data_IF_241986382553
#
_entry.id   IF_241986382553
#
_cell.length_a   1.000
_cell.length_b   1.000
_cell.length_c   1.000
_cell.angle_alpha   90.00
_cell.angle_beta   90.00
_cell.angle_gamma   90.00
#
_symmetry.space_group_name_H-M   'P 1'
#
loop_
_entity.id
_entity.type
_entity.pdbx_description
1 polymer ?
#
# COMPACT_ATOMS: atom_id res chain seq x y z
N UNK A 1 12.40 -21.21 -0.59
CA UNK A 1 12.95 -20.25 -1.47
C UNK A 1 13.74 -19.23 -0.56
N UNK A 2 15.16 -19.28 -1.01
CA UNK A 2 15.81 -18.70 -0.47
C UNK A 2 15.37 -17.14 -0.49
N UNK A 3 15.19 -16.25 0.84
CA UNK A 3 14.20 -14.86 0.67
C UNK A 3 15.55 -13.59 0.23
N UNK A 4 15.90 -13.95 -1.17
CA UNK A 4 16.88 -12.86 -1.75
C UNK A 4 15.76 -11.66 -1.44
N UNK A 5 16.18 -10.56 -1.20
CA UNK A 5 15.98 -9.32 -1.44
C UNK A 5 15.83 -8.54 -3.19
N UNK A 6 16.47 -9.10 -4.07
CA UNK A 6 16.15 -9.02 -5.33
C UNK A 6 15.95 -10.57 -6.16
N UNK A 7 14.93 -10.36 -7.12
CA UNK A 7 14.63 -11.37 -8.35
C UNK A 7 15.00 -11.00 -9.66
N UNK A 8 15.91 -11.57 -10.33
CA UNK A 8 16.77 -11.33 -11.47
C UNK A 8 15.79 -12.31 -12.37
N UNK A 9 15.12 -11.45 -13.16
CA UNK A 9 13.89 -12.16 -14.13
C UNK A 9 14.44 -12.57 -15.54
N UNK A 10 15.66 -13.43 -15.19
CA UNK A 10 16.19 -13.51 -16.85
C UNK A 10 15.55 -14.42 -17.80
N UNK A 11 14.33 -15.01 -18.05
CA UNK A 11 13.20 -15.80 -18.98
C UNK A 11 12.51 -15.38 -18.60
N UNK A 12 11.39 -15.11 -19.34
CA UNK A 12 10.31 -15.15 -19.96
C UNK A 12 9.76 -16.47 -20.14
N UNK A 13 8.34 -17.05 -19.99
CA UNK A 13 8.84 -18.54 -20.65
C UNK A 13 7.60 -18.18 -21.95
N UNK A 14 7.92 -18.58 -22.91
CA UNK A 14 7.35 -18.59 -24.21
C UNK A 14 5.56 -19.19 -24.13
N UNK A 15 5.73 -19.78 -23.44
CA UNK A 15 4.02 -20.81 -23.19
C UNK A 15 3.01 -19.50 -22.08
N UNK A 16 3.88 -18.45 -21.38
CA UNK A 16 3.05 -17.85 -20.86
C UNK A 16 2.91 -16.50 -21.38
N UNK A 17 3.74 -16.30 -21.98
CA UNK A 17 3.71 -14.80 -22.81
C UNK A 17 2.48 -14.37 -23.01
N UNK A 18 2.17 -12.99 -22.95
CA UNK A 18 1.31 -12.42 -24.32
C UNK A 18 0.97 -13.20 -25.40
N UNK A 19 -0.05 -13.91 -26.03
CA UNK A 19 0.33 -14.06 -27.27
C UNK A 19 0.16 -12.59 -28.46
N UNK A 20 0.66 -13.15 -29.14
CA UNK A 20 0.92 -11.69 -30.49
C UNK A 20 -0.55 -11.45 -31.37
N UNK A 21 -1.70 -12.27 -31.13
CA UNK A 21 -2.70 -12.02 -31.99
C UNK A 21 -3.50 -10.93 -30.53
N UNK A 22 -3.48 -11.22 -29.52
CA UNK A 22 -4.26 -10.60 -28.07
C UNK A 22 -3.32 -9.53 -28.26
N UNK A 23 -1.87 -9.36 -28.27
CA UNK A 23 -1.06 -7.92 -27.82
C UNK A 23 -1.45 -6.82 -29.21
N UNK A 24 -1.87 -7.60 -30.15
CA UNK A 24 -1.99 -6.84 -31.83
C UNK A 24 -3.05 -5.76 -31.24
N UNK A 25 -4.27 -6.24 -30.40
CA UNK A 25 -5.82 -5.89 -30.17
C UNK A 25 -5.67 -4.39 -29.08
N UNK A 26 -4.60 -4.23 -28.43
CA UNK A 26 -4.29 -3.76 -26.85
C UNK A 26 -4.12 -2.47 -27.84
N UNK A 27 -4.79 -1.12 -27.36
CA UNK A 27 -4.13 0.25 -28.17
C UNK A 27 -2.91 0.53 -27.74
N UNK A 28 -2.23 0.30 -27.02
CA UNK A 28 -0.86 0.04 -26.23
C UNK A 28 -0.07 -0.77 -27.19
N UNK A 29 -0.42 -1.81 -27.65
CA UNK A 29 0.34 -2.98 -28.81
C UNK A 29 0.79 -4.11 -27.21
N UNK A 30 0.04 -4.55 -26.05
CA UNK A 30 0.19 -4.96 -24.83
C UNK A 30 2.20 -4.55 -24.19
N UNK A 31 2.39 -3.50 -24.34
CA UNK A 31 3.78 -3.02 -23.97
C UNK A 31 3.62 -2.94 -21.87
N UNK A 32 2.51 -2.93 -21.90
CA UNK A 32 2.59 -3.31 -20.18
C UNK A 32 2.03 -4.85 -19.75
N UNK A 33 2.42 -5.59 -20.73
CA UNK A 33 2.08 -6.83 -20.21
C UNK A 33 3.03 -7.27 -18.70
N UNK A 34 3.05 -7.52 -17.63
CA UNK A 34 4.26 -7.80 -17.14
C UNK A 34 4.40 -9.50 -16.90
N UNK A 35 5.21 -10.58 -16.75
CA UNK A 35 5.93 -11.24 -16.93
C UNK A 35 4.85 -12.71 -15.77
N UNK A 36 4.88 -13.45 -16.08
CA UNK A 36 4.07 -14.43 -15.17
C UNK A 36 5.17 -15.02 -13.98
N UNK A 37 6.27 -15.64 -14.51
CA UNK A 37 6.92 -15.54 -13.48
C UNK A 37 7.76 -14.82 -12.31
N UNK A 38 7.16 -13.01 -12.78
CA UNK A 38 7.61 -12.21 -11.88
C UNK A 38 6.25 -12.58 -10.53
N UNK A 39 5.14 -12.97 -10.93
CA UNK A 39 4.09 -12.75 -9.96
C UNK A 39 4.19 -14.10 -9.25
N UNK A 40 4.78 -15.17 -9.89
CA UNK A 40 4.59 -16.99 -9.26
C UNK A 40 5.20 -17.06 -7.83
N UNK A 41 6.13 -16.32 -7.69
CA UNK A 41 6.85 -16.46 -6.08
C UNK A 41 6.20 -15.77 -5.23
N UNK A 42 5.39 -14.56 -5.47
CA UNK A 42 4.65 -13.53 -4.49
C UNK A 42 3.34 -14.72 -4.18
N UNK A 43 2.97 -15.64 -5.55
CA UNK A 43 1.47 -16.33 -4.84
C UNK A 43 2.19 -17.87 -4.32
N UNK A 44 3.14 -18.36 -4.48
CA UNK A 44 3.38 -19.19 -3.55
C UNK A 44 3.94 -19.23 -2.26
N UNK A 45 4.77 -18.08 -2.64
CA UNK A 45 4.85 -17.27 -0.47
C UNK A 45 3.91 -16.61 0.56
N UNK A 46 3.24 -15.95 -0.45
CA UNK A 46 2.23 -14.90 0.22
C UNK A 46 0.36 -15.60 0.33
N UNK A 47 0.31 -16.66 -0.44
CA UNK A 47 -1.08 -17.57 -0.23
C UNK A 47 -1.23 -18.81 -0.17
N UNK A 48 -2.04 -19.68 0.04
CA UNK A 48 -1.99 -21.06 -0.21
C UNK A 48 -2.79 -21.31 -1.11
N UNK A 49 -2.72 -22.62 -2.07
CA UNK A 49 -3.76 -22.94 -3.19
C UNK A 49 -5.25 -23.59 -1.85
N UNK A 50 -6.06 -22.72 -2.96
CA UNK A 50 -7.51 -22.49 -3.20
C UNK A 50 -7.66 -21.23 -2.11
N UNK A 51 -6.64 -20.44 -1.43
CA UNK A 51 -6.90 -18.62 -1.55
C UNK A 51 -7.13 -18.04 -2.81
N UNK A 52 -8.27 -17.16 -2.27
CA UNK A 52 -8.23 -16.06 -3.72
C UNK A 52 -7.24 -14.90 -3.05
N UNK A 53 -6.64 -14.76 -4.96
CA UNK A 53 -5.77 -13.81 -5.35
C UNK A 53 -6.47 -12.57 -6.17
N UNK A 54 -6.29 -11.42 -5.36
CA UNK A 54 -7.18 -9.91 -6.29
C UNK A 54 -6.00 -9.33 -7.14
N UNK A 55 -6.63 -8.81 -8.32
CA UNK A 55 -5.42 -7.62 -8.71
C UNK A 55 -6.44 -6.51 -9.47
N UNK A 56 -6.44 -5.77 -7.97
CA UNK A 56 -7.50 -4.46 -8.64
C UNK A 56 -6.93 -3.64 -9.80
N UNK A 57 -5.85 -4.09 -10.46
CA UNK A 57 -5.30 -3.58 -12.12
C UNK A 57 -5.07 -4.88 -13.11
N UNK A 58 -6.10 -5.70 -13.34
CA UNK A 58 -6.08 -6.80 -14.09
C UNK A 58 -5.44 -6.76 -15.27
N UNK A 59 -5.47 -5.68 -15.84
CA UNK A 59 -4.45 -5.09 -17.27
C UNK A 59 -4.81 -6.38 -18.16
N UNK A 60 -3.90 -7.26 -18.54
CA UNK A 60 -3.67 -8.50 -19.21
C UNK A 60 -3.58 -9.76 -18.63
N UNK A 61 -4.54 -9.66 -17.05
CA UNK A 61 -4.54 -10.94 -16.51
C UNK A 61 -3.38 -11.69 -16.11
N UNK A 62 -1.98 -11.11 -15.82
CA UNK A 62 -0.83 -12.00 -15.74
C UNK A 62 -0.84 -11.93 -14.12
N UNK A 63 -1.24 -11.42 -12.91
CA UNK A 63 -1.39 -11.89 -11.75
C UNK A 63 -2.99 -13.31 -11.83
N UNK A 64 -4.10 -13.01 -12.53
CA UNK A 64 -4.98 -14.29 -12.36
C UNK A 64 -4.22 -15.28 -12.81
N UNK A 65 -3.62 -15.46 -14.31
CA UNK A 65 -2.69 -16.15 -14.98
C UNK A 65 -2.09 -16.78 -13.73
N UNK A 66 -1.15 -16.36 -13.63
CA UNK A 66 -0.30 -16.71 -12.20
C UNK A 66 -0.73 -17.25 -11.07
N UNK A 67 -2.14 -17.23 -10.27
CA UNK A 67 -2.61 -17.37 -9.39
C UNK A 67 -3.24 -18.65 -9.64
N UNK A 68 -4.10 -18.66 -10.84
CA UNK A 68 -4.51 -20.16 -12.00
C UNK A 68 -3.61 -20.96 -11.61
N UNK A 69 -2.29 -20.86 -12.27
CA UNK A 69 -1.39 -21.77 -12.40
C UNK A 69 -1.11 -22.36 -11.05
N UNK A 70 -0.97 -21.92 -9.99
CA UNK A 70 -0.77 -22.29 -8.46
C UNK A 70 -1.61 -22.64 -7.82
N UNK A 71 -3.32 -23.01 -8.63
CA UNK A 71 -4.35 -23.25 -8.00
C UNK A 71 -4.95 -22.99 -6.99
N UNK A 72 -4.76 -21.04 -6.88
CA UNK A 72 -5.44 -20.80 -6.08
C UNK A 72 -6.61 -19.39 -7.11
N UNK A 73 -8.01 -19.28 -6.42
CA UNK A 73 -8.42 -18.33 -7.21
C UNK A 73 -8.56 -17.37 -7.17
N UNK A 74 -9.16 -17.01 -8.49
CA UNK A 74 -8.11 -15.38 -9.00
C UNK A 74 -9.55 -14.50 -9.26
N UNK A 75 -9.15 -13.35 -8.28
CA UNK A 75 -10.05 -11.83 -8.68
C UNK A 75 -10.00 -10.88 -9.24
N UNK A 76 -10.10 -9.89 -10.51
CA UNK A 76 -9.34 -9.17 -10.42
C UNK A 76 -10.64 -7.79 -11.04
N UNK A 77 -10.54 -6.73 -11.37
CA UNK A 77 -10.78 -5.55 -11.66
C UNK A 77 -10.15 -5.02 -12.93
N UNK A 78 -10.49 -4.37 -13.62
CA UNK A 78 -9.93 -3.77 -15.25
C UNK A 78 -11.23 -2.84 -15.51
N UNK A 79 -11.07 -1.67 -15.65
CA UNK A 79 -11.51 -0.43 -16.46
C UNK A 79 -12.31 -0.73 -17.67
N UNK A 80 -11.32 -1.04 -18.55
CA UNK A 80 -11.34 -0.88 -20.28
C UNK A 80 -12.25 -2.72 -20.71
N UNK A 81 -13.48 -2.30 -21.07
CA UNK A 81 -13.74 -3.73 -21.56
C UNK A 81 -13.39 -4.52 -22.49
N UNK A 82 -12.42 -4.23 -23.58
CA UNK A 82 -11.39 -4.85 -23.98
C UNK A 82 -11.06 -5.75 -23.63
N UNK A 83 -9.84 -5.49 -22.65
CA UNK A 83 -9.17 -6.11 -21.84
C UNK A 83 -9.71 -6.80 -21.01
N UNK A 84 -10.76 -7.10 -20.71
CA UNK A 84 -11.33 -7.95 -19.87
C UNK A 84 -11.90 -8.75 -21.33
N UNK A 85 -12.21 -8.72 -22.21
CA UNK A 85 -12.62 -9.47 -22.87
C UNK A 85 -10.59 -10.68 -23.02
N UNK A 86 -9.81 -9.76 -23.25
CA UNK A 86 -8.75 -10.15 -23.66
C UNK A 86 -8.00 -11.17 -22.48
N UNK A 87 -8.27 -10.75 -21.12
CA UNK A 87 -8.14 -11.49 -19.87
C UNK A 87 -8.84 -13.01 -19.98
N UNK A 88 -10.22 -12.82 -20.29
CA UNK A 88 -11.16 -14.26 -20.36
C UNK A 88 -10.66 -15.18 -21.43
N UNK A 89 -10.20 -14.66 -22.45
CA UNK A 89 -9.63 -15.27 -23.77
C UNK A 89 -8.30 -16.01 -23.68
N UNK A 90 -7.41 -15.45 -22.74
CA UNK A 90 -5.78 -15.34 -22.36
C UNK A 90 -6.01 -16.60 -21.43
N UNK A 91 -7.13 -16.72 -20.50
CA UNK A 91 -7.32 -17.81 -19.29
C UNK A 91 -6.99 -18.73 -20.47
N UNK A 92 -8.87 -18.84 -20.75
CA UNK A 92 -9.48 -19.83 -21.56
C UNK A 92 -8.28 -20.46 -22.56
N UNK A 93 -7.07 -20.23 -22.93
CA UNK A 93 -6.21 -20.56 -24.12
C UNK A 93 -4.90 -21.31 -22.99
N UNK A 94 -5.18 -21.58 -21.56
CA UNK A 94 -4.45 -22.17 -20.79
C UNK A 94 -5.58 -23.25 -19.95
N UNK A 95 -6.67 -23.38 -20.46
CA UNK A 95 -7.85 -24.10 -19.74
C UNK A 95 -7.85 -23.53 -18.20
N UNK A 96 -7.93 -22.41 -17.48
CA UNK A 96 -7.86 -21.65 -16.78
C UNK A 96 -8.77 -20.54 -16.14
N UNK A 97 -10.21 -20.79 -17.30
CA UNK A 97 -11.43 -19.94 -17.30
C UNK A 97 -11.88 -19.86 -16.25
N UNK A 98 -12.12 -21.19 -15.38
CA UNK A 98 -12.74 -21.54 -14.39
C UNK A 98 -12.06 -21.28 -13.03
N UNK A 99 -12.60 -20.78 -12.03
CA UNK A 99 -12.44 -20.24 -11.03
C UNK A 99 -11.77 -18.79 -10.83
N UNK A 100 -12.12 -18.43 -12.00
CA UNK A 100 -11.30 -16.45 -12.27
C UNK A 100 -12.79 -15.89 -12.02
N UNK A 101 -12.95 -14.71 -11.56
CA UNK A 101 -14.09 -13.51 -11.37
C UNK A 101 -13.17 -12.23 -11.80
N UNK A 102 -14.20 -11.59 -12.88
CA UNK A 102 -13.38 -10.75 -13.63
C UNK A 102 -14.29 -9.77 -13.33
N UNK A 103 -14.53 -8.48 -12.96
CA UNK A 103 -15.32 -6.86 -12.35
C UNK A 103 -15.10 -6.06 -13.45
N UNK A 104 -15.88 -5.68 -14.03
CA UNK A 104 -15.64 -4.26 -15.12
C UNK A 104 -15.81 -3.44 -14.25
N UNK A 105 -15.19 -2.41 -14.21
CA UNK A 105 -14.88 -1.34 -13.47
C UNK A 105 -13.79 -0.82 -12.94
N UNK A 106 -13.09 0.43 -12.13
CA UNK A 106 -12.48 0.51 -11.15
C UNK A 106 -13.06 -0.27 -9.52
N UNK A 107 -12.01 -0.59 -9.07
CA UNK A 107 -12.43 -1.27 -7.50
C UNK A 107 -13.01 -0.19 -6.35
N UNK A 108 -12.27 0.76 -6.74
CA UNK A 108 -12.91 1.93 -6.16
C UNK A 108 -14.79 2.50 -6.51
N UNK A 109 -15.00 2.07 -7.43
CA UNK A 109 -16.37 2.52 -8.08
C UNK A 109 -17.14 1.31 -7.67
N UNK A 110 -16.64 0.16 -7.39
CA UNK A 110 -17.81 -1.11 -7.35
C UNK A 110 -18.38 -1.29 -6.04
N UNK A 111 -19.52 -1.21 -5.72
CA UNK A 111 -20.20 -1.88 -4.62
C UNK A 111 -19.70 -2.93 -4.16
N UNK A 112 -20.10 -3.07 -2.61
CA UNK A 112 -19.40 -3.83 -1.31
C UNK A 112 -19.82 -5.20 -1.62
N UNK A 113 -20.60 -5.30 -2.06
CA UNK A 113 -21.30 -7.02 -2.63
C UNK A 113 -20.30 -7.42 -3.67
N UNK A 114 -20.17 -6.30 -4.40
CA UNK A 114 -18.83 -6.77 -5.63
C UNK A 114 -17.95 -7.51 -5.76
N UNK A 115 -17.20 -6.87 -4.93
CA UNK A 115 -15.84 -7.29 -4.05
C UNK A 115 -15.81 -8.00 -3.05
N UNK A 116 -15.95 -9.37 -3.12
CA UNK A 116 -15.95 -10.71 -1.87
C UNK A 116 -14.51 -10.43 -1.23
N UNK A 117 -14.61 -11.15 -0.25
CA UNK A 117 -13.11 -10.99 0.80
C UNK A 117 -12.09 -11.88 -0.18
N UNK A 118 -11.13 -11.39 0.06
CA UNK A 118 -9.47 -12.08 -0.58
C UNK A 118 -9.00 -12.65 0.59
N UNK A 119 -7.80 -13.17 -0.37
CA UNK A 119 -6.20 -13.33 1.08
C UNK A 119 -5.15 -12.99 0.78
N UNK A 120 -5.02 -12.69 -0.60
CA UNK A 120 -3.71 -11.76 -1.62
C UNK A 120 -4.24 -10.42 -2.28
N UNK A 121 -3.74 -9.79 -2.16
CA UNK A 121 -3.71 -8.35 -3.13
C UNK A 121 -2.41 -8.45 -3.93
N UNK A 122 -2.17 -8.50 -5.02
CA UNK A 122 -1.14 -8.99 -5.68
C UNK A 122 -0.98 -8.00 -7.12
N UNK A 123 -0.40 -7.02 -7.33
CA UNK A 123 -1.04 -6.23 -8.63
C UNK A 123 0.41 -5.02 -9.02
N UNK A 124 0.92 -5.42 -10.29
CA UNK A 124 1.45 -4.21 -11.40
C UNK A 124 0.44 -3.04 -11.02
N UNK A 125 1.20 -1.91 -10.65
CA UNK A 125 0.10 -0.66 -10.77
C UNK A 125 0.25 0.36 -11.94
N UNK A 126 -0.45 1.09 -12.58
CA UNK A 126 -0.45 1.71 -13.29
C UNK A 126 0.62 2.92 -13.29
N UNK A 127 1.22 3.01 -14.66
CA UNK A 127 2.17 4.54 -14.14
C UNK A 127 1.56 5.39 -14.95
N UNK A 128 1.58 6.49 -14.16
CA UNK A 128 1.22 7.59 -14.36
C UNK A 128 2.30 8.55 -16.15
N UNK A 129 1.25 9.13 -17.00
CA UNK A 129 2.12 9.56 -18.10
C UNK A 129 2.33 8.71 -19.24
N UNK A 130 1.99 7.40 -19.18
CA UNK A 130 2.03 6.33 -20.09
C UNK A 130 1.18 6.57 -21.35
N UNK A 131 0.31 7.37 -21.52
CA UNK A 131 -0.53 8.03 -22.42
C UNK A 131 -1.23 6.93 -23.28
N UNK A 132 -2.51 6.94 -22.32
CA UNK A 132 -3.99 5.70 -22.71
C UNK A 132 -3.81 6.28 -24.04
N UNK A 133 -4.22 5.20 -24.64
CA UNK A 133 -4.89 5.71 -26.55
C UNK A 133 -6.01 4.76 -26.66
N UNK A 134 -6.51 4.05 -25.69
CA UNK A 134 -8.16 3.21 -25.73
C UNK A 134 -9.02 4.29 -25.77
N UNK A 135 -10.25 3.38 -25.64
CA UNK A 135 -11.61 4.13 -25.51
C UNK A 135 -11.60 4.92 -23.76
N UNK A 136 -12.20 6.13 -23.96
CA UNK A 136 -11.75 6.29 -22.22
C UNK A 136 -12.45 5.97 -21.08
N UNK A 137 -12.49 5.38 -19.85
CA UNK A 137 -12.86 4.71 -19.29
C UNK A 137 -12.84 5.50 -17.80
N UNK A 138 -14.28 5.49 -17.19
CA UNK A 138 -14.45 6.61 -15.66
C UNK A 138 -13.09 5.59 -15.06
N UNK A 139 -12.52 6.54 -13.65
CA UNK A 139 -11.28 6.07 -13.34
C UNK A 139 -10.10 5.65 -14.05
N UNK A 140 -9.59 5.37 -14.96
CA UNK A 140 -8.48 5.08 -15.77
C UNK A 140 -7.28 6.13 -15.21
N UNK A 141 -6.89 5.22 -14.49
CA UNK A 141 -5.51 6.03 -14.00
C UNK A 141 -4.31 5.98 -14.96
N UNK A 142 -4.53 5.60 -16.16
CA UNK A 142 -3.42 5.98 -17.27
C UNK A 142 -3.87 7.37 -17.98
N UNK A 143 -5.08 7.72 -17.38
CA UNK A 143 -5.04 9.34 -18.62
C UNK A 143 -5.40 10.21 -17.18
N UNK A 144 -4.61 9.99 -15.92
CA UNK A 144 -4.91 11.07 -15.30
C UNK A 144 -4.13 11.86 -15.48
N UNK A 145 -4.73 12.91 -15.54
CA UNK A 145 -4.39 14.68 -16.26
C UNK A 145 -3.10 15.17 -15.24
N UNK A 146 -2.99 15.05 -13.83
CA UNK A 146 -1.95 15.08 -12.63
C UNK A 146 -1.69 14.34 -11.97
N UNK A 147 0.29 14.14 -11.13
CA UNK A 147 0.40 13.28 -10.64
C UNK A 147 -0.38 13.36 -9.38
N UNK A 148 -0.60 14.18 -8.90
CA UNK A 148 -1.30 14.70 -7.55
C UNK A 148 -2.89 13.56 -7.81
N UNK A 149 -3.23 13.60 -8.85
CA UNK A 149 -4.54 12.78 -9.35
C UNK A 149 -4.42 11.26 -9.22
N UNK A 150 -3.58 11.42 -10.07
CA UNK A 150 -3.18 9.78 -10.07
C UNK A 150 -2.97 8.82 -9.16
N UNK A 151 -2.11 10.00 -8.10
CA UNK A 151 -1.85 9.51 -6.66
C UNK A 151 -3.10 9.07 -5.37
N UNK A 152 -4.19 10.20 -5.63
CA UNK A 152 -5.12 10.04 -5.40
C UNK A 152 -6.41 8.58 -5.41
N UNK A 153 -6.47 8.20 -7.02
CA UNK A 153 -6.96 7.36 -7.19
C UNK A 153 -6.22 6.15 -7.07
N UNK A 154 -4.63 6.10 -7.01
CA UNK A 154 -4.38 4.99 -6.52
C UNK A 154 -4.74 4.65 -4.79
N UNK A 155 -4.71 6.01 -3.89
CA UNK A 155 -5.04 5.85 -2.45
C UNK A 155 -6.24 5.46 -2.64
N UNK A 156 -7.42 5.75 -3.43
CA UNK A 156 -8.99 5.25 -3.29
C UNK A 156 -8.99 3.57 -3.80
N UNK A 157 -8.33 3.43 -4.32
CA UNK A 157 -8.02 1.76 -5.03
C UNK A 157 -7.93 0.71 -3.20
N UNK A 158 -6.36 1.47 -2.97
CA UNK A 158 -5.81 0.73 -1.96
C UNK A 158 -6.23 0.32 -0.78
N UNK A 159 -7.37 1.66 -0.63
CA UNK A 159 -8.54 1.98 0.63
C UNK A 159 -9.18 0.73 0.61
N UNK A 160 -9.86 0.74 -1.05
CA UNK A 160 -10.32 -0.31 -0.67
C UNK A 160 -10.14 -1.55 -1.26
N UNK A 161 -8.89 -2.45 -1.38
CA UNK A 161 -8.15 -3.15 -1.33
C UNK A 161 -8.11 -3.81 0.06
N UNK A 162 -7.86 -2.90 0.96
CA UNK A 162 -7.88 -2.38 2.28
C UNK A 162 -8.94 -3.41 3.21
N UNK A 163 -10.36 -2.24 2.56
CA UNK A 163 -11.31 -3.45 3.41
C UNK A 163 -11.37 -4.60 2.85
N UNK A 164 -11.59 -5.00 1.36
CA UNK A 164 -11.97 -6.76 1.35
C UNK A 164 -10.39 -7.92 1.51
N UNK A 165 -9.53 -7.25 1.76
CA UNK A 165 -8.42 -8.28 2.47
C UNK A 165 -8.22 -8.45 3.34
N UNK A 166 -8.45 -10.14 3.43
CA UNK A 166 -8.57 -10.18 5.29
C UNK A 166 -7.17 -10.19 5.95
N UNK A 167 -7.91 -10.12 7.44
CA UNK A 167 -6.68 -9.81 8.56
C UNK A 167 -5.72 -10.47 8.66
N UNK A 168 -4.11 -10.56 8.52
CA UNK A 168 -3.27 -10.91 8.16
C UNK A 168 -2.79 -11.51 6.55
N UNK A 169 -3.75 -11.04 5.66
CA UNK A 169 -3.77 -10.85 4.63
C UNK A 169 -2.45 -9.90 4.17
N UNK A 170 -1.58 -10.44 2.68
CA UNK A 170 -0.65 -9.67 2.20
C UNK A 170 -1.15 -9.03 1.16
N UNK A 171 -0.61 -7.48 0.78
CA UNK A 171 -0.91 -6.52 -0.36
C UNK A 171 0.25 -6.45 -0.89
N UNK A 172 0.63 -6.58 -2.09
CA UNK A 172 1.60 -6.94 -2.69
C UNK A 172 1.76 -5.53 -3.85
N UNK A 173 2.34 -5.02 -4.04
CA UNK A 173 2.32 -3.73 -5.26
C UNK A 173 3.85 -3.88 -5.84
N UNK A 174 3.69 -3.97 -7.37
CA UNK A 174 4.48 -3.86 -8.14
C UNK A 174 4.97 -2.18 -8.63
N UNK A 175 5.78 -1.45 -8.49
CA UNK A 175 6.10 0.15 -8.88
C UNK A 175 7.42 -0.01 -9.33
N UNK A 176 8.04 0.96 -10.11
CA UNK A 176 9.25 1.89 -10.11
C UNK A 176 9.04 3.01 -10.06
N UNK A 177 10.33 3.98 -9.83
CA UNK A 177 10.19 5.40 -10.23
C UNK A 177 9.64 5.72 -11.87
N UNK A 178 9.21 7.04 -11.50
CA UNK A 178 9.23 7.01 -13.24
C UNK A 178 10.33 7.99 -13.66
N UNK A 179 10.73 8.40 -15.18
CA UNK A 179 10.92 9.41 -15.85
C UNK A 179 10.28 9.83 -16.79
N UNK A 180 9.69 11.03 -16.49
CA UNK A 180 8.58 11.53 -17.42
C UNK A 180 9.45 12.90 -18.25
N UNK A 181 9.96 13.32 -19.48
CA UNK A 181 10.85 14.38 -20.07
C UNK A 181 12.03 14.55 -19.18
N UNK A 182 12.27 15.30 -18.58
CA UNK A 182 13.36 15.64 -17.79
C UNK A 182 13.03 15.49 -16.08
N UNK A 183 12.19 15.19 -15.81
CA UNK A 183 11.71 15.31 -14.14
C UNK A 183 11.87 13.76 -14.00
N UNK A 184 12.04 13.49 -12.67
CA UNK A 184 11.81 11.76 -11.99
C UNK A 184 10.61 12.53 -10.86
N UNK A 185 9.76 11.29 -10.93
CA UNK A 185 8.92 11.26 -9.97
C UNK A 185 9.17 10.05 -9.35
N UNK A 186 8.83 10.11 -8.24
CA UNK A 186 9.28 9.10 -7.14
C UNK A 186 7.77 8.15 -6.58
N UNK A 187 7.30 7.76 -7.71
CA UNK A 187 5.76 6.74 -7.27
C UNK A 187 6.15 5.68 -6.75
N UNK A 188 7.48 5.08 -6.54
CA UNK A 188 7.72 3.60 -5.37
C UNK A 188 7.41 4.36 -4.35
N UNK A 189 8.29 5.40 -4.21
CA UNK A 189 8.52 5.71 -2.78
C UNK A 189 6.69 6.48 -2.29
N UNK A 190 6.17 7.22 -3.13
CA UNK A 190 4.77 7.87 -2.84
C UNK A 190 3.76 6.84 -2.43
N UNK A 191 3.75 5.60 -3.33
CA UNK A 191 2.84 4.83 -3.12
C UNK A 191 3.32 3.88 -2.21
N UNK A 192 4.44 3.40 -1.86
CA UNK A 192 5.08 2.94 -0.07
C UNK A 192 4.63 3.92 0.81
N UNK A 193 4.60 5.21 0.53
CA UNK A 193 3.54 6.08 2.00
C UNK A 193 1.94 5.89 1.85
N UNK A 194 1.89 5.39 1.04
CA UNK A 194 0.15 5.63 0.75
C UNK A 194 -0.24 3.94 1.60
N UNK A 195 0.48 2.84 0.82
CA UNK A 195 0.28 1.82 1.51
C UNK A 195 0.44 1.82 3.01
N UNK A 196 1.81 2.47 3.81
CA UNK A 196 2.05 2.00 4.61
C UNK A 196 1.22 3.23 5.29
N UNK A 197 0.13 3.96 5.14
CA UNK A 197 -1.05 4.73 5.69
C UNK A 197 -2.32 3.94 5.88
N UNK A 198 -1.73 2.80 5.21
CA UNK A 198 -3.25 1.33 5.15
C UNK A 198 -3.11 -0.19 5.88
N UNK A 199 -1.28 0.04 5.84
CA UNK A 199 -0.91 -1.24 5.88
C UNK A 199 0.70 -1.14 6.79
N UNK A 200 0.61 -2.41 7.35
CA UNK A 200 2.19 -2.31 7.78
C UNK A 200 3.38 -3.09 6.96
N UNK A 201 4.15 -2.13 6.95
CA UNK A 201 4.92 -2.67 5.71
C UNK A 201 6.01 -3.93 6.38
N UNK A 202 5.87 -5.09 5.49
CA UNK A 202 6.99 -6.35 6.19
C UNK A 202 8.55 -6.01 5.47
N UNK A 203 8.66 -5.73 3.62
CA UNK A 203 9.68 -5.79 2.99
C UNK A 203 10.01 -5.18 1.67
N UNK A 204 10.63 -4.78 0.87
CA UNK A 204 10.44 -4.67 -0.57
C UNK A 204 11.54 -5.57 -1.02
N UNK A 205 11.26 -5.94 -2.21
CA UNK A 205 12.16 -6.40 -3.05
C UNK A 205 12.61 -6.05 -4.42
N UNK A 206 13.44 -6.09 -4.85
CA UNK A 206 13.90 -5.66 -6.36
C UNK A 206 14.01 -6.64 -7.10
N UNK A 207 12.95 -6.41 -8.53
CA UNK A 207 13.24 -7.51 -9.39
C UNK A 207 13.79 -6.37 -10.22
N UNK A 208 14.48 -7.30 -11.41
CA UNK A 208 15.55 -6.81 -12.13
C UNK A 208 15.47 -7.74 -13.44
N UNK A 209 15.29 -7.03 -14.52
CA UNK A 209 15.01 -7.30 -15.65
C UNK A 209 16.19 -7.42 -16.67
N UNK A 210 16.58 -8.49 -17.45
CA UNK A 210 18.19 -8.33 -18.28
C UNK A 210 17.79 -7.49 -19.03
N UNK A 211 18.84 -6.59 -19.74
CA UNK A 211 19.18 -5.93 -21.01
C UNK A 211 19.67 -5.99 -22.30
N UNK A 212 18.77 -6.02 -23.32
CA UNK A 212 19.45 -6.32 -24.38
C UNK A 212 19.04 -4.67 -25.21
N UNK A 213 19.64 -4.16 -25.44
CA UNK A 213 20.14 -2.17 -25.21
C UNK A 213 18.96 -2.44 -27.02
N UNK A 214 18.25 -0.92 -27.38
CA UNK A 214 18.78 0.30 -26.70
C UNK A 214 17.78 1.35 -26.57
N UNK A 215 17.93 2.38 -25.88
CA UNK A 215 16.68 3.71 -25.48
C UNK A 215 15.49 3.45 -26.50
N UNK A 216 14.58 3.21 -26.34
CA UNK A 216 13.41 3.27 -26.97
C UNK A 216 12.97 4.91 -27.07
N UNK A 217 12.89 5.82 -27.70
CA UNK A 217 11.89 6.69 -27.52
C UNK A 217 10.71 6.98 -27.09
N UNK A 218 10.42 7.27 -26.02
CA UNK A 218 9.15 7.31 -25.34
C UNK A 218 9.11 8.60 -24.33
N UNK A 219 8.70 9.50 -24.43
CA UNK A 219 8.58 10.80 -23.71
C UNK A 219 7.92 10.20 -21.82
N UNK A 220 7.63 9.29 -21.43
CA UNK A 220 8.11 8.53 -20.36
C UNK A 220 8.95 7.20 -20.55
N UNK A 221 10.19 8.24 -20.02
CA UNK A 221 11.35 7.00 -20.03
C UNK A 221 11.61 6.09 -18.37
N UNK A 222 10.33 4.85 -18.38
CA UNK A 222 10.66 4.01 -18.04
C UNK A 222 11.62 3.30 -18.58
N UNK A 223 12.57 2.46 -18.00
CA UNK A 223 13.93 1.82 -19.05
C UNK A 223 13.62 0.45 -18.15
N UNK A 224 12.46 0.41 -17.62
CA UNK A 224 11.93 -0.85 -16.68
C UNK A 224 12.90 -2.19 -16.64
N UNK A 225 14.43 -1.28 -16.66
CA UNK A 225 15.55 -2.71 -15.48
C UNK A 225 15.52 -2.87 -14.13
N UNK A 226 14.31 -2.06 -13.44
CA UNK A 226 14.00 -2.63 -12.09
C UNK A 226 12.80 -2.47 -11.90
N UNK A 227 11.74 -3.26 -11.10
CA UNK A 227 10.44 -2.86 -10.16
C UNK A 227 10.70 -2.87 -8.83
N UNK A 228 10.03 -2.28 -7.85
CA UNK A 228 10.21 -2.75 -6.03
C UNK A 228 8.53 -3.17 -5.98
N UNK A 229 8.97 -4.63 -5.83
CA UNK A 229 7.90 -5.35 -5.41
C UNK A 229 7.41 -4.69 -3.94
N UNK A 230 6.55 -3.54 -3.08
CA UNK A 230 6.77 -3.48 -1.77
C UNK A 230 5.27 -4.42 -1.17
N UNK A 231 6.04 -5.28 0.13
CA UNK A 231 5.60 -6.19 0.35
C UNK A 231 4.61 -5.37 1.78
N UNK A 232 3.50 -5.48 1.67
CA UNK A 232 2.46 -5.26 2.84
C UNK A 232 1.74 -5.94 3.82
N UNK A 233 1.49 -5.74 5.31
CA UNK A 233 0.03 -6.55 5.78
C UNK A 233 -0.41 -6.41 5.97
N UNK A 234 -1.84 -6.66 6.04
CA UNK A 234 -3.12 -6.41 6.53
C UNK A 234 -3.14 -6.33 8.02
N UNK A 235 -3.09 -5.49 8.98
CA UNK A 235 -2.62 -6.00 10.72
C UNK A 235 -2.34 -4.74 11.01
N UNK A 236 -2.57 -4.69 12.35
CA UNK A 236 -2.47 -3.08 13.11
C UNK A 236 -1.05 -3.55 13.36
N UNK A 237 -0.34 -2.10 13.50
CA UNK A 237 1.11 -1.82 14.23
C UNK A 237 0.77 -1.88 15.36
N UNK A 238 1.67 -2.52 16.02
CA UNK A 238 1.56 -2.57 17.71
C UNK A 238 2.79 -1.93 18.44
N UNK A 239 2.44 -0.97 19.55
CA UNK A 239 3.30 -0.59 20.47
C UNK A 239 3.97 -1.56 21.28
N UNK A 240 4.74 -1.10 22.06
CA UNK A 240 5.43 -1.59 22.82
C UNK A 240 4.96 -1.49 24.10
N UNK A 241 4.15 -2.08 25.04
CA UNK A 241 3.08 -1.90 25.70
C UNK A 241 4.43 -1.14 27.66
N UNK A 242 5.35 -2.14 27.05
CA UNK A 242 6.32 -1.54 28.65
C UNK A 242 6.87 -0.62 28.40
N UNK A 243 7.49 -0.30 27.16
CA UNK A 243 8.14 0.88 27.23
C UNK A 243 6.98 2.46 26.91
N UNK A 244 6.04 2.11 26.55
CA UNK A 244 4.70 2.99 26.44
C UNK A 244 4.18 3.17 28.50
N UNK A 245 4.26 1.96 28.69
CA UNK A 245 4.09 2.43 30.53
C UNK A 245 5.26 3.03 30.86
N UNK A 246 6.48 3.04 30.86
CA UNK A 246 7.60 3.35 31.22
C UNK A 246 7.42 5.13 30.84
N UNK A 247 7.32 5.47 29.61
CA UNK A 247 6.56 6.93 29.85
C UNK A 247 5.74 7.24 29.85
N UNK A 248 4.44 6.74 30.56
CA UNK A 248 3.70 7.09 31.06
C UNK A 248 3.66 7.74 32.27
N UNK A 249 4.71 6.94 33.93
CA UNK A 249 5.22 7.03 34.59
C UNK A 249 6.34 7.86 34.85
N UNK A 250 7.31 8.11 33.75
CA UNK A 250 8.43 9.21 33.60
C UNK A 250 7.36 10.38 33.59
N UNK A 251 6.55 10.85 32.37
CA UNK A 251 5.38 11.83 32.64
C UNK A 251 4.94 12.75 33.60
N UNK A 252 4.47 11.74 34.21
CA UNK A 252 4.13 12.11 35.89
C UNK A 252 5.22 12.19 36.74
N UNK A 253 5.79 11.46 36.69
CA UNK A 253 7.40 11.95 38.26
C UNK A 253 7.91 13.38 37.67
N UNK A 254 7.55 13.59 36.33
CA UNK A 254 8.30 15.18 35.56
C UNK A 254 6.93 15.76 35.66
N UNK A 255 6.46 15.92 36.31
CA UNK A 255 5.23 16.72 36.48
C UNK A 255 4.31 17.05 35.41
N UNK A 256 4.04 16.57 34.25
CA UNK A 256 3.26 16.05 33.47
C UNK A 256 1.89 16.12 34.31
N UNK A 257 0.79 16.83 34.36
CA UNK A 257 -0.69 16.56 34.58
C UNK A 257 -1.34 15.86 33.59
N UNK A 258 -1.92 14.87 33.22
CA UNK A 258 -3.12 14.18 32.68
C UNK A 258 -3.68 12.91 32.89
N UNK A 259 -5.01 12.70 32.62
CA UNK A 259 -5.56 11.62 32.64
C UNK A 259 -5.48 10.74 31.30
N UNK A 260 -4.89 9.49 32.04
CA UNK A 260 -4.85 8.40 31.06
C UNK A 260 -6.17 7.77 30.02
N UNK A 261 -6.37 7.33 29.37
CA UNK A 261 -8.11 7.38 29.00
C UNK A 261 -7.93 5.69 27.73
N UNK A 262 -9.01 5.43 27.02
CA UNK A 262 -8.80 4.74 26.36
C UNK A 262 -8.40 3.04 26.29
N UNK A 263 -7.85 2.12 24.85
CA UNK A 263 -7.61 1.34 25.04
C UNK A 263 -6.58 0.45 26.11
N UNK A 264 -5.62 1.58 26.09
CA UNK A 264 -4.28 1.51 27.24
C UNK A 264 -4.72 1.42 28.49
N UNK A 265 -5.62 2.36 29.04
CA UNK A 265 -5.93 2.64 30.50
C UNK A 265 -6.61 1.28 30.77
N UNK A 266 -7.72 0.37 29.90
CA UNK A 266 -8.41 -0.40 30.32
C UNK A 266 -7.42 -1.80 29.94
N UNK A 267 -6.56 -1.97 29.26
CA UNK A 267 -5.29 -2.88 29.24
C UNK A 267 -4.52 -3.12 30.98
N UNK A 268 -3.87 -1.76 31.45
CA UNK A 268 -3.36 -1.98 32.59
C UNK A 268 -4.67 -2.15 33.64
N UNK A 269 -5.77 -2.23 33.66
CA UNK A 269 -6.62 -2.95 34.70
C UNK A 269 -6.59 -4.07 34.48
N UNK A 270 -6.52 -4.68 33.15
CA UNK A 270 -6.52 -6.35 32.87
C UNK A 270 -6.13 -6.35 31.47
N UNK A 271 -4.60 -7.12 31.58
CA UNK A 271 -3.81 -7.18 30.84
C UNK A 271 -3.77 -8.44 30.07
N UNK A 272 -4.61 -9.39 30.18
CA UNK A 272 -5.37 -10.45 29.47
C UNK A 272 -5.87 -10.02 28.53
N UNK A 273 -7.08 -8.73 28.32
CA UNK A 273 -7.62 -8.57 27.24
C UNK A 273 -6.56 -8.38 25.70
N UNK A 274 -7.53 -7.74 24.86
CA UNK A 274 -7.29 -7.13 23.17
C UNK A 274 -5.66 -5.92 23.81
N UNK A 275 -4.83 -6.21 23.05
CA UNK A 275 -3.12 -5.14 23.19
C UNK A 275 -4.39 -3.73 23.00
N UNK A 276 -4.05 -2.56 23.23
CA UNK A 276 -3.67 -1.60 22.64
C UNK A 276 -2.76 -0.84 21.74
N UNK A 277 -3.58 0.00 20.68
CA UNK A 277 -2.44 0.04 19.75
C UNK A 277 -2.06 1.64 19.99
N UNK A 278 -2.33 2.08 20.68
CA UNK A 278 -1.56 3.28 21.21
C UNK A 278 -2.13 3.91 22.88
N UNK A 279 -1.46 4.76 23.26
CA UNK A 279 -1.58 5.45 24.57
C UNK A 279 -2.57 6.89 24.47
N UNK A 280 -3.90 6.88 25.13
CA UNK A 280 -4.42 8.13 25.19
C UNK A 280 -4.71 9.05 26.15
N UNK A 281 -3.98 10.14 26.23
CA UNK A 281 -3.43 10.68 27.47
C UNK A 281 -4.74 12.34 27.01
N UNK A 282 -5.61 12.62 28.23
CA UNK A 282 -5.86 14.08 28.39
C UNK A 282 -5.28 14.90 28.79
N UNK A 283 -4.87 16.29 28.74
CA UNK A 283 -4.13 17.17 29.29
C UNK A 283 -5.09 18.37 29.24
N UNK A 284 -4.62 19.42 30.20
CA UNK A 284 -5.56 20.96 29.97
C UNK A 284 -5.38 21.71 28.71
N UNK A 285 -6.27 22.14 28.49
CA UNK A 285 -5.99 23.51 27.52
C UNK A 285 -5.44 24.93 27.59
N UNK A 286 -4.02 24.66 28.48
CA UNK A 286 -2.95 25.19 28.67
C UNK A 286 -1.84 25.16 27.95
N UNK A 287 -1.91 26.64 27.29
CA UNK A 287 -0.57 26.48 26.07
C UNK A 287 0.65 26.44 26.88
N UNK A 288 1.27 26.33 28.12
CA UNK A 288 2.38 26.94 28.22
C UNK A 288 2.81 24.91 29.02
N UNK A 289 1.97 24.40 29.22
CA UNK A 289 2.01 22.98 29.98
C UNK A 289 1.94 22.23 28.40
N UNK A 290 1.03 22.10 27.91
CA UNK A 290 1.19 21.44 26.04
C UNK A 290 2.45 21.75 25.59
N UNK A 291 2.64 22.82 26.01
CA UNK A 291 4.01 23.41 24.72
C UNK A 291 4.57 22.69 25.73
N UNK A 292 5.08 22.76 26.75
CA UNK A 292 6.21 21.68 27.61
C UNK A 292 6.07 19.92 27.49
N UNK A 293 4.85 19.80 27.56
CA UNK A 293 4.85 18.71 27.22
C UNK A 293 5.40 18.07 25.48
N UNK A 294 4.98 18.82 24.81
CA UNK A 294 5.13 18.37 23.27
C UNK A 294 6.84 18.98 23.04
N UNK A 295 7.51 19.79 23.79
CA UNK A 295 9.05 20.10 23.71
C UNK A 295 9.56 18.97 24.51
N UNK A 296 9.24 18.53 25.77
CA UNK A 296 9.71 17.16 26.47
C UNK A 296 9.75 15.93 25.88
N UNK A 297 8.51 15.49 24.67
CA UNK A 297 8.42 14.24 23.78
C UNK A 297 9.53 14.63 22.87
N UNK A 298 9.40 16.19 22.19
CA UNK A 298 10.74 15.85 20.85
C UNK A 298 11.96 15.98 21.36
N UNK A 299 12.22 16.71 22.89
CA UNK A 299 14.26 16.03 22.93
C UNK A 299 14.15 14.26 23.37
N UNK A 300 13.35 13.78 23.49
CA UNK A 300 13.05 12.26 23.89
C UNK A 300 13.04 11.55 22.43
N UNK A 301 13.07 12.48 21.54
CA UNK A 301 13.05 12.08 19.87
C UNK A 301 11.85 11.40 19.39
N UNK A 302 10.37 11.67 19.73
CA UNK A 302 9.42 11.92 19.29
C UNK A 302 9.17 12.66 18.33
N UNK A 303 8.61 12.26 17.09
CA UNK A 303 8.08 12.33 16.07
C UNK A 303 6.65 13.35 16.72
N UNK A 304 6.50 14.51 16.22
CA UNK A 304 4.90 15.22 16.57
C UNK A 304 4.38 15.74 15.46
N UNK A 305 3.20 15.05 15.60
CA UNK A 305 1.67 15.39 14.40
C UNK A 305 0.19 15.82 14.82
N UNK A 306 0.24 16.11 13.43
CA UNK A 306 -1.20 17.07 13.91
C UNK A 306 -2.35 16.70 12.58
N UNK A 307 -3.15 16.07 12.41
CA UNK A 307 -3.56 15.35 11.41
C UNK A 307 -2.75 15.13 10.39
N UNK A 308 -1.67 14.21 10.43
CA UNK A 308 -0.56 14.30 9.85
C UNK A 308 -0.19 15.22 9.92
N UNK A 309 0.11 16.32 9.97
CA UNK A 309 1.10 17.67 9.56
C UNK A 309 2.06 17.67 10.50
N UNK A 310 3.70 17.58 10.39
CA UNK A 310 4.43 17.78 11.67
C UNK A 310 4.14 19.01 12.83
N UNK A 311 4.16 19.36 13.69
CA UNK A 311 4.21 20.44 14.70
C UNK A 311 5.62 20.98 14.69
N UNK A 312 5.58 22.36 14.64
CA UNK A 312 6.65 22.71 14.56
C UNK A 312 6.44 23.64 16.79
N UNK A 313 7.65 23.39 17.29
CA UNK A 313 7.85 24.23 18.76
C UNK A 313 8.80 25.40 18.77
N UNK A 314 8.34 26.69 19.52
CA UNK A 314 7.24 26.63 20.16
C UNK A 314 6.08 26.56 20.15
N UNK A 315 5.09 26.27 20.63
CA UNK A 315 4.05 25.35 19.91
C UNK A 315 2.76 27.19 20.08
N UNK A 316 2.61 27.25 18.70
CA UNK A 316 1.76 28.72 18.66
C UNK A 316 0.45 28.12 18.26
N UNK A 317 -0.29 28.09 19.74
CA UNK A 317 -1.49 27.29 20.05
C UNK A 317 -2.35 27.68 19.12
N UNK A 318 -2.81 28.63 18.78
CA UNK A 318 -3.69 29.79 18.00
C UNK A 318 -3.85 28.89 16.77
N UNK A 319 -2.50 28.90 16.45
CA UNK A 319 -2.60 27.37 14.80
C UNK A 319 -2.92 26.42 15.22
N UNK A 320 -3.29 25.50 16.28
CA UNK A 320 -4.31 24.60 16.37
C UNK A 320 -5.74 24.57 16.88
N UNK A 321 -6.23 25.71 17.17
CA UNK A 321 -7.58 26.13 17.33
C UNK A 321 -8.71 25.13 16.30
N UNK A 322 -9.19 24.28 17.25
CA UNK A 322 -10.36 23.25 16.23
C UNK A 322 -8.97 21.58 15.82
N UNK A 323 -8.03 21.85 15.83
CA UNK A 323 -7.01 20.62 16.07
C UNK A 323 -7.00 20.01 17.24
N UNK A 324 -8.04 19.15 18.10
CA UNK A 324 -8.28 18.72 19.62
C UNK A 324 -6.78 18.05 19.72
N UNK A 325 -6.21 17.08 18.53
CA UNK A 325 -5.46 16.51 19.60
C UNK A 325 -3.79 16.32 18.55
N UNK A 326 -2.72 15.38 19.33
CA UNK A 326 -1.37 15.39 18.83
C UNK A 326 -1.06 14.43 18.97
N UNK A 327 -0.35 13.69 17.81
CA UNK A 327 0.09 12.00 18.01
C UNK A 327 1.58 12.32 18.16
N UNK A 328 2.20 11.57 19.35
CA UNK A 328 3.91 11.61 19.53
C UNK A 328 4.38 10.24 19.14
N UNK A 329 4.93 9.61 18.08
CA UNK A 329 5.42 8.64 17.34
C UNK A 329 6.51 8.54 17.99
N UNK A 330 7.64 7.58 18.74
CA UNK A 330 8.73 7.27 18.59
C UNK A 330 9.27 6.11 18.32
N UNK A 331 9.96 5.62 17.45
CA UNK A 331 10.75 4.15 17.34
C UNK A 331 11.84 4.10 17.94
N UNK A 332 12.80 3.13 18.64
CA UNK A 332 13.93 3.24 19.23
C UNK A 332 14.15 2.18 18.07
N UNK A 333 15.83 2.35 18.78
CA UNK A 333 17.23 1.28 17.57
C UNK A 333 16.82 0.16 17.48
N UNK A 334 15.61 -0.67 18.59
CA UNK A 334 15.44 -2.06 18.76
C UNK A 334 13.93 -2.02 17.67
N UNK A 335 13.24 -1.20 17.04
CA UNK A 335 11.89 -1.44 16.48
C UNK A 335 11.27 -0.97 17.47
N UNK A 336 10.82 -0.77 18.62
CA UNK A 336 9.85 -0.58 19.48
C UNK A 336 9.18 0.13 19.49
N UNK A 337 8.23 0.21 19.22
CA UNK A 337 7.21 1.53 18.96
C UNK A 337 6.99 2.18 20.14
N UNK A 338 6.36 3.82 20.43
CA UNK A 338 5.74 4.24 21.40
C UNK A 338 4.97 5.06 20.34
N UNK A 339 3.32 5.01 20.49
CA UNK A 339 2.51 5.77 20.07
C UNK A 339 1.45 6.26 21.45
N UNK A 340 2.05 7.90 21.49
CA UNK A 340 0.76 8.60 22.22
C UNK A 340 0.10 9.51 21.77
N UNK A 341 -1.25 9.16 21.66
CA UNK A 341 -2.33 10.06 21.66
C UNK A 341 -2.70 11.34 22.36
N UNK A 342 -2.65 12.86 22.28
CA UNK A 342 -2.37 13.52 23.13
C UNK A 342 -3.99 14.63 22.57
N UNK A 343 -4.92 14.35 23.44
CA UNK A 343 -5.86 15.24 23.37
C UNK A 343 -5.87 16.50 24.60
N UNK A 344 -6.68 17.85 24.28
CA UNK A 344 -6.01 18.93 25.04
C UNK A 344 -7.77 19.54 25.39
N UNK A 345 -8.91 19.23 24.74
CA UNK A 345 -9.92 19.61 24.95
C UNK A 345 -10.93 18.83 25.67
N UNK A 346 -12.09 19.14 26.33
CA UNK A 346 -12.71 18.97 27.19
C UNK A 346 -13.74 17.32 27.00
#
# INVERSE_FOLDING_TARGET
MASHSWLMLDHESPRYRLPDDLRARDPMGGRDCGWIEQMLPFVRQFSQPGDTVFDPFAGFGTTLLAARLEGRLASGCEVDADRIGLIRERLARHDLAQGTTLLHGSCDALDDAALPPFDLCLANVPYFGCGWTGAPAASQLYDSQSYAQHLDGLRNVFYRVRAGLREGGACIAMVQNIRLSDRVLPLAFDLARILGSLFVMEEERVLIYPHEGEETNADARTDRRHEYALVFRKQRERIDLQATAALLETLRTQGHAFTLLGSFARWLQDPQGTPPADADIRVDADPQRLNALLQHLRDQGFALTSWGDPVDLPLHFDSYRNRYYFRADRIDSKGALIRLDICYEQ
#
